data_IF_348987320321
#
_entry.id   IF_348987320321
#
_cell.length_a   1.000
_cell.length_b   1.000
_cell.length_c   1.000
_cell.angle_alpha   90.00
_cell.angle_beta   90.00
_cell.angle_gamma   90.00
#
_symmetry.space_group_name_H-M   'P 1'
#
loop_
_entity.id
_entity.type
_entity.pdbx_description
1 polymer ?
#
# COMPACT_ATOMS: atom_id res chain seq x y z
N UNK A 1 4.42 8.46 8.70
CA UNK A 1 5.14 9.95 8.41
C UNK A 1 6.25 9.54 8.17
N UNK A 2 6.80 9.63 6.98
CA UNK A 2 8.27 9.26 6.18
C UNK A 2 7.84 9.48 4.77
N UNK A 3 9.38 8.40 4.30
CA UNK A 3 8.60 8.72 2.75
C UNK A 3 7.73 7.86 1.85
N UNK A 4 6.91 6.99 2.98
CA UNK A 4 5.56 6.51 2.22
C UNK A 4 4.04 6.96 2.65
N UNK A 5 4.50 7.92 3.39
CA UNK A 5 2.94 8.74 3.99
C UNK A 5 2.71 7.77 5.17
N UNK A 6 2.24 6.85 4.56
CA UNK A 6 1.37 5.61 5.33
C UNK A 6 2.35 4.17 5.40
N UNK A 7 1.31 3.75 6.62
CA UNK A 7 1.84 2.14 6.68
C UNK A 7 1.33 1.33 5.53
N UNK A 8 0.45 1.57 4.72
CA UNK A 8 -0.37 0.71 3.81
C UNK A 8 0.36 1.08 2.38
N UNK A 9 1.19 2.29 2.39
CA UNK A 9 1.86 2.60 1.33
C UNK A 9 3.87 2.04 1.10
N UNK A 10 4.10 1.44 2.44
CA UNK A 10 5.34 0.83 2.38
C UNK A 10 5.31 -0.48 2.75
N UNK A 11 4.18 -1.02 2.89
CA UNK A 11 3.55 -2.70 2.86
C UNK A 11 3.41 -3.14 1.49
N UNK A 12 2.56 -2.20 0.66
CA UNK A 12 2.58 -2.12 -0.96
C UNK A 12 3.68 -1.74 -1.60
N UNK A 13 4.48 -0.98 -1.63
CA UNK A 13 6.20 -1.23 -2.11
C UNK A 13 6.65 -1.93 -1.90
N UNK A 14 7.04 -2.90 -0.66
CA UNK A 14 7.63 -3.79 -0.27
C UNK A 14 7.37 -5.42 -1.12
N UNK A 15 5.74 -5.22 -1.74
CA UNK A 15 4.91 -6.44 -2.18
C UNK A 15 4.75 -7.72 -1.11
N UNK A 16 4.58 -6.76 0.13
CA UNK A 16 4.08 -7.79 1.38
C UNK A 16 2.65 -8.42 1.54
N UNK A 17 1.94 -8.66 0.69
CA UNK A 17 0.89 -8.74 0.90
C UNK A 17 0.18 -9.65 1.92
N UNK A 18 0.92 -10.38 2.83
CA UNK A 18 0.26 -10.69 3.98
C UNK A 18 0.09 -9.29 5.27
N UNK A 19 1.21 -8.51 4.95
CA UNK A 19 0.97 -7.34 6.02
C UNK A 19 -0.16 -6.41 5.12
N UNK A 20 -0.22 -6.38 3.98
CA UNK A 20 -1.45 -5.28 3.32
C UNK A 20 -2.48 -6.06 3.77
N UNK A 21 -3.04 -7.02 3.68
CA UNK A 21 -4.37 -7.75 4.01
C UNK A 21 -4.66 -7.40 5.53
N UNK A 22 -3.38 -7.44 6.32
CA UNK A 22 -3.54 -7.22 7.87
C UNK A 22 -3.62 -5.97 8.29
N UNK A 23 -3.41 -5.27 7.68
CA UNK A 23 -4.02 -3.68 7.33
C UNK A 23 -5.04 -3.02 7.33
N UNK A 24 -5.44 -3.94 6.07
CA UNK A 24 -6.74 -3.95 6.07
C UNK A 24 -8.22 -4.16 6.91
N UNK A 25 -7.84 -4.69 7.34
CA UNK A 25 -8.51 -5.92 8.09
C UNK A 25 -8.70 -5.43 9.61
N UNK A 26 -7.61 -3.94 9.73
CA UNK A 26 -7.23 -3.48 11.28
C UNK A 26 -7.76 -2.10 10.92
N UNK A 27 -8.53 -1.77 9.37
CA UNK A 27 -9.01 -0.54 8.90
C UNK A 27 -8.56 0.09 8.23
N UNK A 28 -7.18 0.32 7.93
CA UNK A 28 -6.36 0.90 7.20
C UNK A 28 -6.83 1.67 6.08
N UNK A 29 -6.76 2.66 5.99
CA UNK A 29 -7.53 3.69 5.21
C UNK A 29 -6.41 3.34 3.40
N UNK A 30 -7.24 2.61 2.74
CA UNK A 30 -7.01 2.26 1.37
C UNK A 30 -6.47 3.40 0.40
N UNK A 31 -7.58 4.47 0.38
CA UNK A 31 -6.77 5.49 -0.18
C UNK A 31 -6.43 6.76 0.34
N UNK A 32 -5.51 6.16 1.68
CA UNK A 32 -4.96 7.05 2.39
C UNK A 32 -3.88 8.14 1.23
N UNK A 33 -3.90 9.28 1.08
CA UNK A 33 -2.79 9.84 0.37
C UNK A 33 -1.64 10.86 0.88
N UNK A 34 -0.59 10.36 0.12
CA UNK A 34 0.57 11.14 0.84
C UNK A 34 1.75 10.32 0.44
N UNK A 35 2.85 10.27 0.78
CA UNK A 35 4.25 9.75 0.75
C UNK A 35 4.58 9.98 -0.78
N UNK A 36 5.34 9.29 -1.23
CA UNK A 36 6.07 9.83 -2.38
C UNK A 36 5.64 8.70 -3.72
N UNK A 37 4.65 7.92 -3.77
CA UNK A 37 3.89 7.81 -4.31
C UNK A 37 2.51 7.76 -4.35
N UNK A 38 2.08 8.42 -3.52
CA UNK A 38 0.47 9.62 -3.51
C UNK A 38 -0.48 8.57 -3.17
N UNK A 39 -0.17 7.55 -3.50
CA UNK A 39 -0.98 6.40 -2.32
C UNK A 39 -0.95 4.83 -2.33
N UNK A 40 -1.45 4.07 -1.88
CA UNK A 40 -0.84 2.68 -1.85
C UNK A 40 -0.66 1.88 -2.79
N UNK A 41 -1.83 1.97 -3.80
CA UNK A 41 -2.26 1.10 -4.86
C UNK A 41 -1.01 1.39 -6.29
N UNK A 42 -0.99 2.57 -6.38
CA UNK A 42 0.31 3.48 -6.61
C UNK A 42 1.72 3.06 -6.72
N UNK A 43 1.91 2.58 -5.24
CA UNK A 43 3.40 1.88 -4.69
C UNK A 43 3.53 0.85 -4.93
N UNK A 44 2.25 -0.32 -5.48
CA UNK A 44 1.75 -1.19 -5.86
C UNK A 44 2.63 -1.28 -7.34
N UNK A 45 1.79 -0.59 -8.21
CA UNK A 45 1.75 -0.63 -9.24
C UNK A 45 3.13 -0.30 -9.55
N UNK A 46 3.91 0.82 -9.27
CA UNK A 46 5.41 1.10 -8.99
C UNK A 46 6.29 0.39 -8.96
N UNK A 47 6.17 -0.86 -8.24
CA UNK A 47 6.92 -1.72 -8.09
C UNK A 47 6.50 -3.37 -8.87
N UNK A 48 5.32 -3.56 -9.82
CA UNK A 48 5.09 -4.60 -10.13
C UNK A 48 4.33 -5.71 -9.38
N UNK A 49 3.70 -5.01 -8.22
CA UNK A 49 3.08 -6.12 -7.34
C UNK A 49 1.95 -6.52 -7.43
N UNK A 50 1.53 -7.06 -8.54
CA UNK A 50 0.31 -6.89 -9.38
C UNK A 50 -0.71 -8.01 -8.16
N UNK A 51 -0.46 -8.74 -7.23
CA UNK A 51 -1.03 -9.31 -5.93
C UNK A 51 -2.19 -8.32 -5.50
N UNK A 52 -1.12 -7.22 -5.21
CA UNK A 52 -1.43 -6.11 -3.98
C UNK A 52 -1.87 -5.12 -4.65
N UNK A 53 -1.69 -4.76 -6.33
CA UNK A 53 -2.94 -4.16 -6.75
C UNK A 53 -4.11 -4.70 -6.60
N UNK A 54 -4.41 -6.24 -6.86
CA UNK A 54 -5.81 -6.76 -6.54
C UNK A 54 -6.27 -6.83 -5.19
N UNK A 55 -5.56 -6.46 -4.30
CA UNK A 55 -5.96 -6.35 -2.99
C UNK A 55 -6.70 -4.78 -2.85
N UNK A 56 -5.78 -3.95 -3.59
CA UNK A 56 -6.20 -2.38 -3.00
C UNK A 56 -7.09 -1.92 -3.78
N UNK A 57 -7.84 -2.94 -4.69
CA UNK A 57 -8.55 -2.19 -5.95
C UNK A 57 -10.17 -3.25 -4.99
#
# INVERSE_FOLDING_TARGET
>A
GGWYGNALQATANNGNASLVRLLLERGAEVNAQGGAYGNALQAAKSRGHESIVQLLL
#
